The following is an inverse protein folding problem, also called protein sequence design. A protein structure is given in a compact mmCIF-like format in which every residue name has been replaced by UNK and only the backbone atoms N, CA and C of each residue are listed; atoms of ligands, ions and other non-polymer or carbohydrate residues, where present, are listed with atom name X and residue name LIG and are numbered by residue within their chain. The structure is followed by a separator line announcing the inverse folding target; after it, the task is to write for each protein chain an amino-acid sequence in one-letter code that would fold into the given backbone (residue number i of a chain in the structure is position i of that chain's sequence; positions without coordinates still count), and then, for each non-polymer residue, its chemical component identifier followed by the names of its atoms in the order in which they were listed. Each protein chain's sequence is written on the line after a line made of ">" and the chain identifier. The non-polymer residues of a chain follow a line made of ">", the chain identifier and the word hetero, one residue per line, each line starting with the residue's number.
data_IF_546769062740
#
_entry.id   IF_546769062740
#
_cell.length_a   1.000
_cell.length_b   1.000
_cell.length_c   1.000
_cell.angle_alpha   90.00
_cell.angle_beta   90.00
_cell.angle_gamma   90.00
#
_symmetry.space_group_name_H-M   'P 1'
#
loop_
_entity.id
_entity.type
_entity.pdbx_description
1 polymer ?
#
# COMPACT_ATOMS: atom_id res chain seq x y z
N UNK A 1 -3.81 -3.19 -34.62
CA UNK A 1 -4.27 -2.32 -33.26
C UNK A 1 -6.09 -2.37 -33.31
N UNK A 2 -6.39 -2.63 -34.60
CA UNK A 2 -8.32 -2.41 -35.05
C UNK A 2 -9.33 -3.43 -34.12
N UNK A 3 -8.69 -5.12 -34.09
CA UNK A 3 -8.64 -5.96 -32.94
C UNK A 3 -9.06 -5.65 -31.75
N UNK A 4 -8.83 -4.76 -30.98
CA UNK A 4 -9.07 -4.45 -29.38
C UNK A 4 -9.68 -3.32 -29.14
N UNK A 5 -10.37 -2.71 -30.01
CA UNK A 5 -11.71 -1.78 -30.05
C UNK A 5 -12.82 -2.31 -30.37
N UNK A 6 -12.68 -3.29 -30.76
CA UNK A 6 -14.59 -3.96 -31.00
C UNK A 6 -14.86 -4.89 -29.90
N UNK A 7 -14.01 -5.08 -28.86
CA UNK A 7 -14.34 -6.11 -27.77
C UNK A 7 -14.55 -4.89 -26.37
N UNK A 8 -14.61 -3.97 -26.49
CA UNK A 8 -15.13 -2.63 -25.25
C UNK A 8 -16.44 -2.43 -25.94
N UNK A 9 -16.78 -2.48 -26.79
CA UNK A 9 -18.47 -1.77 -27.54
C UNK A 9 -19.36 -2.71 -27.10
N UNK A 10 -19.02 -4.09 -26.31
CA UNK A 10 -20.30 -4.97 -26.57
C UNK A 10 -20.75 -5.34 -24.77
N UNK A 11 -20.28 -4.34 -24.06
CA UNK A 11 -20.55 -5.13 -22.74
C UNK A 11 -22.09 -3.64 -21.82
N UNK A 12 -22.14 -2.74 -22.51
CA UNK A 12 -22.98 -1.58 -21.93
C UNK A 12 -24.72 -2.27 -22.93
N UNK A 13 -25.39 -3.21 -21.65
CA UNK A 13 -26.98 -3.16 -22.27
C UNK A 13 -26.94 -4.37 -21.00
N UNK A 14 -28.27 -4.03 -20.02
CA UNK A 14 -29.01 -4.85 -19.27
C UNK A 14 -28.46 -4.80 -17.42
N UNK A 15 -28.76 -3.76 -16.76
CA UNK A 15 -28.77 -3.91 -15.49
C UNK A 15 -30.64 -2.77 -15.57
N UNK A 16 -31.77 -3.92 -15.69
CA UNK A 16 -32.40 -3.06 -15.37
C UNK A 16 -33.05 -3.55 -13.48
N UNK A 17 -33.50 -2.29 -12.71
CA UNK A 17 -33.53 -2.39 -10.99
C UNK A 17 -34.94 -3.03 -11.35
N UNK A 18 -35.26 -4.19 -10.72
CA UNK A 18 -36.90 -5.09 -10.18
C UNK A 18 -36.34 -5.00 -9.18
N UNK A 19 -37.26 -4.16 -7.82
CA UNK A 19 -36.95 -4.35 -6.42
C UNK A 19 -38.33 -5.46 -6.79
N UNK A 20 -37.52 -6.65 -6.12
CA UNK A 20 -38.33 -7.78 -5.01
C UNK A 20 -37.50 -9.06 -4.98
N UNK A 21 -37.16 -9.60 -4.08
CA UNK A 21 -36.59 -10.60 -3.97
C UNK A 21 -35.14 -11.37 -4.76
N UNK A 22 -34.26 -11.53 -3.39
CA UNK A 22 -33.03 -12.43 -4.43
C UNK A 22 -32.96 -13.78 -4.69
N UNK A 23 -33.13 -13.75 -5.87
CA UNK A 23 -32.42 -14.71 -6.54
C UNK A 23 -31.67 -14.87 -7.58
N UNK A 24 -30.96 -15.05 -7.33
CA UNK A 24 -29.38 -14.83 -8.39
C UNK A 24 -29.36 -16.50 -9.31
N UNK A 25 -29.71 -16.05 -9.95
CA UNK A 25 -29.71 -17.29 -11.55
C UNK A 25 -28.91 -16.42 -12.37
N UNK A 26 -27.37 -16.89 -12.43
CA UNK A 26 -26.77 -17.12 -13.17
C UNK A 26 -26.86 -17.75 -14.19
N UNK A 27 -27.80 -17.48 -15.67
CA UNK A 27 -27.86 -18.59 -17.32
C UNK A 27 -26.73 -17.75 -17.85
N UNK A 28 -25.65 -18.26 -17.87
CA UNK A 28 -24.67 -18.43 -19.20
C UNK A 28 -24.54 -19.47 -20.31
N UNK A 29 -25.59 -19.16 -21.37
CA UNK A 29 -25.48 -20.11 -22.50
C UNK A 29 -24.68 -19.59 -23.24
N UNK A 30 -23.68 -19.98 -23.70
CA UNK A 30 -22.47 -20.40 -24.39
C UNK A 30 -22.96 -21.29 -25.35
N UNK A 31 -22.80 -21.43 -26.96
CA UNK A 31 -22.55 -22.41 -27.67
C UNK A 31 -21.35 -23.62 -28.07
N UNK A 32 -21.63 -24.61 -27.69
CA UNK A 32 -20.50 -25.45 -27.71
C UNK A 32 -20.35 -25.80 -29.54
N UNK A 33 -19.53 -25.37 -29.17
CA UNK A 33 -18.34 -25.60 -30.86
C UNK A 33 -18.00 -27.15 -30.61
N UNK A 34 -18.59 -28.28 -31.37
CA UNK A 34 -17.57 -29.44 -31.68
C UNK A 34 -16.53 -29.74 -31.98
N UNK A 35 -15.46 -29.72 -31.44
CA UNK A 35 -14.54 -30.03 -31.68
C UNK A 35 -13.04 -30.25 -30.95
N UNK A 36 -12.49 -31.48 -30.09
CA UNK A 36 -11.32 -31.66 -29.71
C UNK A 36 -10.71 -30.62 -28.78
N UNK A 37 -10.98 -31.17 -27.20
CA UNK A 37 -9.82 -31.17 -26.52
C UNK A 37 -10.36 -32.00 -25.28
N UNK A 38 -9.52 -33.27 -25.18
CA UNK A 38 -9.15 -33.72 -23.85
C UNK A 38 -8.17 -33.15 -23.28
N UNK A 39 -8.75 -32.49 -21.95
CA UNK A 39 -8.48 -32.07 -20.81
C UNK A 39 -9.30 -31.65 -19.47
N UNK A 40 -9.10 -33.01 -18.80
CA UNK A 40 -10.23 -32.06 -17.66
C UNK A 40 -10.58 -33.57 -17.05
N UNK A 41 -10.00 -34.15 -16.35
CA UNK A 41 -10.13 -35.14 -15.06
C UNK A 41 -10.01 -34.81 -13.98
N UNK A 42 -9.46 -33.81 -13.13
CA UNK A 42 -9.27 -33.06 -11.95
C UNK A 42 -10.16 -32.22 -11.25
N UNK A 43 -11.25 -31.60 -11.60
CA UNK A 43 -12.17 -30.42 -11.58
C UNK A 43 -13.42 -31.02 -10.51
N UNK A 44 -14.23 -32.49 -11.47
CA UNK A 44 -14.86 -33.28 -10.21
C UNK A 44 -14.39 -33.95 -9.14
N UNK A 45 -13.27 -34.23 -9.17
CA UNK A 45 -13.03 -34.94 -8.07
C UNK A 45 -12.69 -34.14 -6.83
N UNK A 46 -12.71 -32.74 -6.84
CA UNK A 46 -12.67 -31.94 -5.79
C UNK A 46 -14.23 -31.84 -5.46
N UNK A 47 -15.37 -31.49 -6.63
CA UNK A 47 -16.43 -31.33 -5.87
C UNK A 47 -17.02 -31.98 -5.05
N UNK A 48 -16.54 -33.52 -5.37
CA UNK A 48 -17.60 -34.84 -4.84
C UNK A 48 -16.75 -34.94 -3.36
N UNK A 49 -15.59 -34.47 -3.07
CA UNK A 49 -15.13 -34.35 -1.32
C UNK A 49 -16.03 -33.32 -0.59
N UNK A 50 -16.54 -32.20 -1.41
CA UNK A 50 -16.61 -30.58 -0.05
C UNK A 50 -18.44 -31.48 0.19
N UNK A 51 -18.49 -32.08 -0.57
CA UNK A 51 -20.33 -32.32 -0.03
C UNK A 51 -20.93 -33.70 0.99
N UNK A 52 -19.87 -34.59 1.41
CA UNK A 52 -20.10 -34.79 2.32
C UNK A 52 -19.60 -34.74 4.27
N UNK A 53 -19.38 -33.71 3.95
CA UNK A 53 -19.00 -33.40 5.57
C UNK A 53 -20.22 -33.15 6.38
N UNK A 54 -21.27 -34.33 7.60
CA UNK A 54 -22.42 -33.77 8.44
C UNK A 54 -21.60 -32.15 8.98
N UNK A 55 -22.49 -31.27 8.81
CA UNK A 55 -21.79 -30.08 9.49
C UNK A 55 -22.15 -30.15 11.18
N UNK A 56 -21.22 -29.84 11.96
CA UNK A 56 -21.63 -29.98 13.12
C UNK A 56 -23.14 -29.49 13.80
N UNK A 57 -23.75 -30.74 14.40
CA UNK A 57 -24.97 -30.38 14.65
C UNK A 57 -24.90 -29.00 15.93
N UNK A 58 -25.50 -28.11 15.96
CA UNK A 58 -26.02 -26.92 16.42
C UNK A 58 -26.82 -27.55 17.51
N UNK A 59 -26.18 -28.05 18.59
CA UNK A 59 -27.48 -28.15 19.91
C UNK A 59 -27.50 -26.79 20.35
N UNK A 60 -28.26 -26.65 21.32
CA UNK A 60 -28.80 -25.56 22.03
C UNK A 60 -27.76 -25.09 23.28
N UNK A 61 -26.14 -25.25 22.60
CA UNK A 61 -25.59 -24.46 23.96
C UNK A 61 -26.07 -23.64 24.69
N UNK A 62 -26.06 -23.80 25.97
CA UNK A 62 -26.49 -22.21 26.68
C UNK A 62 -25.87 -21.18 26.71
N UNK A 63 -26.20 -19.96 25.65
CA UNK A 63 -25.47 -18.84 25.79
C UNK A 63 -24.98 -18.18 27.28
N UNK A 64 -23.96 -18.74 27.65
CA UNK A 64 -22.76 -18.05 28.46
C UNK A 64 -23.33 -16.84 28.65
N UNK A 65 -24.06 -15.54 29.12
CA UNK A 65 -24.08 -14.58 28.79
C UNK A 65 -22.57 -13.65 29.59
N UNK A 66 -22.07 -14.44 30.20
CA UNK A 66 -21.01 -13.66 30.67
C UNK A 66 -19.30 -13.65 30.47
N UNK A 67 -19.33 -13.57 29.18
CA UNK A 67 -17.85 -13.18 28.53
C UNK A 67 -17.76 -11.79 27.89
N UNK A 68 -18.25 -10.94 28.90
CA UNK A 68 -17.30 -9.40 28.70
C UNK A 68 -16.09 -9.52 28.46
N UNK A 69 -16.37 -9.43 26.53
CA UNK A 69 -14.76 -9.77 25.59
C UNK A 69 -14.49 -8.07 26.07
N UNK A 70 -13.64 -7.57 26.73
CA UNK A 70 -12.75 -6.55 27.08
C UNK A 70 -12.32 -6.24 25.56
N UNK A 71 -12.50 -5.55 24.62
CA UNK A 71 -12.20 -5.01 23.60
C UNK A 71 -11.06 -4.25 24.50
N UNK A 72 -9.30 -5.10 24.58
CA UNK A 72 -8.29 -3.96 24.77
C UNK A 72 -8.08 -3.23 23.34
N UNK A 73 -8.42 -1.48 23.15
CA UNK A 73 -7.86 -1.06 22.13
C UNK A 73 -6.80 -0.55 23.06
N UNK A 74 -6.07 0.00 21.33
CA UNK A 74 -5.22 1.19 22.18
C UNK A 74 -5.21 1.94 21.53
N UNK A 75 -4.43 3.03 22.39
CA UNK A 75 -4.33 4.37 21.86
C UNK A 75 -3.59 4.46 20.87
N UNK A 76 -3.55 5.50 19.86
CA UNK A 76 -2.92 5.12 18.46
C UNK A 76 -2.24 6.68 18.58
N UNK A 77 -1.54 7.51 18.35
CA UNK A 77 -0.64 8.50 18.04
C UNK A 77 -0.44 8.19 16.73
N UNK A 78 -1.36 9.51 15.63
CA UNK A 78 -1.18 9.49 14.46
C UNK A 78 -0.11 11.25 14.47
N UNK A 79 0.15 11.47 13.03
CA UNK A 79 0.32 12.45 12.73
C UNK A 79 -1.36 13.61 12.72
N UNK A 80 -0.92 14.73 12.35
CA UNK A 80 -1.79 15.74 12.31
C UNK A 80 -1.08 16.43 11.04
N UNK A 81 -2.90 17.26 10.79
CA UNK A 81 -2.24 17.62 9.58
C UNK A 81 -1.07 19.07 9.23
N UNK A 82 -1.55 19.83 10.66
CA UNK A 82 -0.25 20.90 10.99
C UNK A 82 1.31 20.20 11.05
N UNK A 83 1.31 18.64 12.00
CA UNK A 83 2.54 18.23 11.85
C UNK A 83 3.04 17.59 10.67
N UNK A 84 2.47 17.51 9.70
CA UNK A 84 2.88 16.94 8.12
C UNK A 84 3.04 18.26 7.65
N UNK A 85 2.60 19.51 7.86
CA UNK A 85 3.13 21.08 7.07
C UNK A 85 3.84 21.19 7.67
N UNK A 86 4.37 21.14 8.74
CA UNK A 86 5.49 21.48 9.92
C UNK A 86 6.83 21.02 9.25
N UNK A 87 6.74 19.38 8.95
CA UNK A 87 7.98 18.75 8.17
C UNK A 87 7.75 18.98 7.09
N UNK A 88 7.02 19.20 6.15
CA UNK A 88 7.24 19.72 4.63
C UNK A 88 7.64 21.12 4.52
N UNK A 89 7.73 21.88 5.37
CA UNK A 89 7.98 23.43 5.35
C UNK A 89 9.36 23.72 5.65
N UNK A 90 9.67 22.58 7.08
CA UNK A 90 11.06 22.79 7.22
C UNK A 90 12.08 21.86 6.05
N UNK A 91 12.20 20.68 5.73
CA UNK A 91 12.12 19.92 4.23
C UNK A 91 12.35 20.92 3.47
N UNK A 92 11.52 21.95 2.78
CA UNK A 92 11.39 22.75 1.81
C UNK A 92 12.69 23.71 2.03
N UNK A 93 12.63 24.19 3.19
CA UNK A 93 13.39 25.50 3.39
C UNK A 93 14.73 25.06 3.69
N UNK A 94 15.48 23.69 3.83
CA UNK A 94 16.55 22.58 3.64
C UNK A 94 17.00 23.00 2.57
N UNK A 95 16.33 22.15 1.30
CA UNK A 95 16.37 21.87 0.34
C UNK A 95 16.82 23.52 -0.40
N UNK A 96 15.69 24.75 0.06
CA UNK A 96 15.98 25.80 -0.90
C UNK A 96 17.43 26.66 -0.30
N UNK A 97 18.25 25.95 0.93
CA UNK A 97 19.22 26.98 1.80
C UNK A 97 20.39 26.30 0.96
N UNK A 98 20.33 25.24 0.35
CA UNK A 98 21.18 24.46 -0.53
C UNK A 98 20.65 24.69 -1.86
N UNK A 99 20.13 25.20 -2.30
CA UNK A 99 19.85 25.68 -3.95
C UNK A 99 19.31 24.15 -4.50
N UNK A 100 18.50 22.71 -3.88
CA UNK A 100 18.41 21.66 -4.19
C UNK A 100 16.63 21.76 -4.63
N UNK A 101 16.82 21.03 -6.15
CA UNK A 101 15.57 20.79 -6.32
C UNK A 101 15.11 19.26 -6.68
N UNK A 102 14.14 19.54 -5.74
CA UNK A 102 13.77 18.05 -4.99
C UNK A 102 12.46 17.65 -5.05
N UNK A 103 11.69 16.44 -4.94
CA UNK A 103 10.39 16.53 -4.26
C UNK A 103 10.21 16.16 -2.83
N UNK A 104 9.45 16.45 -1.94
CA UNK A 104 9.25 15.85 -0.65
C UNK A 104 7.86 15.69 -0.50
N UNK A 105 7.94 14.01 0.06
CA UNK A 105 6.39 13.54 0.49
C UNK A 105 6.83 12.76 1.61
N UNK A 106 5.05 13.16 2.58
CA UNK A 106 5.50 12.50 3.67
C UNK A 106 4.13 11.42 3.64
N UNK A 107 4.71 10.40 4.84
CA UNK A 107 3.35 9.50 4.75
C UNK A 107 3.02 9.01 6.28
N UNK A 108 1.56 8.61 6.38
CA UNK A 108 1.62 7.99 7.46
C UNK A 108 2.08 6.58 7.73
N UNK A 109 1.95 5.88 9.38
CA UNK A 109 2.58 5.12 9.65
C UNK A 109 2.43 3.22 8.60
N UNK A 110 0.89 3.63 7.68
CA UNK A 110 0.85 2.64 6.69
C UNK A 110 1.35 2.96 5.29
N UNK A 111 2.13 4.21 5.48
CA UNK A 111 2.80 4.10 4.28
C UNK A 111 1.96 5.04 2.73
N UNK A 112 0.46 5.35 3.30
CA UNK A 112 -0.62 6.46 2.44
C UNK A 112 0.20 7.50 2.89
N UNK A 113 0.02 8.08 1.41
CA UNK A 113 0.81 10.02 0.90
C UNK A 113 -0.65 10.52 1.94
N UNK A 114 -0.11 11.56 2.43
CA UNK A 114 0.05 13.03 3.38
C UNK A 114 -0.07 13.81 2.75
N UNK A 115 0.90 14.38 2.59
CA UNK A 115 2.05 15.24 1.32
C UNK A 115 2.78 14.93 0.16
N UNK A 116 2.65 15.55 -0.66
CA UNK A 116 3.48 15.40 -1.95
C UNK A 116 3.66 17.17 -2.26
N UNK A 117 5.07 17.31 -2.20
CA UNK A 117 5.68 18.79 -2.94
C UNK A 117 6.59 18.78 -3.74
N UNK A 118 6.46 18.79 -5.22
CA UNK A 118 7.94 18.70 -5.97
C UNK A 118 8.22 20.31 -6.07
N UNK A 119 9.64 20.73 -6.08
CA UNK A 119 10.11 21.47 -6.28
C UNK A 119 10.34 22.25 -8.13
N UNK A 120 10.27 23.29 -7.96
CA UNK A 120 10.20 23.59 -9.55
C UNK A 120 11.93 23.18 -9.82
N UNK A 121 12.18 23.00 -10.77
CA UNK A 121 13.60 22.32 -11.32
C UNK A 121 13.36 21.11 -11.45
N UNK A 122 13.05 20.61 -9.90
CA UNK A 122 13.30 19.01 -10.08
C UNK A 122 12.34 17.85 -10.94
N UNK A 123 13.41 16.57 -11.17
CA UNK A 123 13.18 16.11 -12.04
C UNK A 123 11.66 15.25 -12.07
N UNK A 124 11.00 15.08 -12.77
CA UNK A 124 9.65 14.77 -13.01
C UNK A 124 9.49 13.06 -12.19
N UNK A 125 10.42 12.52 -12.52
CA UNK A 125 10.96 10.95 -12.05
C UNK A 125 10.83 11.18 -10.10
N UNK A 126 11.29 11.85 -9.91
CA UNK A 126 11.04 12.43 -8.03
C UNK A 126 10.06 12.47 -7.71
N UNK A 127 9.04 12.41 -8.38
CA UNK A 127 7.70 12.59 -7.59
C UNK A 127 7.14 10.69 -7.63
N UNK A 128 7.78 10.23 -7.98
CA UNK A 128 7.53 8.61 -8.19
C UNK A 128 8.16 7.99 -6.88
N UNK A 129 9.81 8.59 -7.21
CA UNK A 129 10.96 7.90 -5.90
C UNK A 129 10.63 8.33 -4.63
N UNK A 130 10.48 9.74 -4.53
CA UNK A 130 10.31 10.36 -3.37
C UNK A 130 9.18 9.35 -2.19
N UNK A 131 7.82 9.30 -2.57
CA UNK A 131 6.91 8.46 -1.80
C UNK A 131 7.00 7.00 -2.13
N UNK A 132 7.89 6.75 -2.65
CA UNK A 132 8.05 4.81 -2.59
C UNK A 132 9.31 4.72 -1.40
N UNK A 133 10.25 5.98 -1.85
CA UNK A 133 11.32 5.44 -0.27
C UNK A 133 10.75 6.42 0.89
N UNK A 134 9.30 7.14 1.21
CA UNK A 134 8.84 7.40 2.52
C UNK A 134 8.24 6.23 2.97
N UNK A 135 7.10 5.10 2.06
CA UNK A 135 6.67 4.13 2.26
C UNK A 135 7.39 3.36 2.95
N UNK A 136 8.58 2.99 1.98
CA UNK A 136 10.13 2.26 2.62
C UNK A 136 10.07 2.44 3.76
N UNK A 137 10.17 3.23 4.22
CA UNK A 137 10.88 4.11 5.74
C UNK A 137 9.85 3.47 6.46
N UNK A 138 8.25 3.76 6.15
CA UNK A 138 7.36 3.89 6.75
C UNK A 138 7.21 2.11 7.51
N UNK A 139 6.88 1.33 6.42
CA UNK A 139 6.39 -0.32 6.47
C UNK A 139 7.56 -0.92 7.37
N UNK A 140 8.39 -0.60 6.82
CA UNK A 140 10.15 -0.70 7.52
C UNK A 140 10.58 -0.63 8.59
N UNK A 141 9.65 0.60 8.95
CA UNK A 141 10.06 1.19 10.27
C UNK A 141 11.49 1.31 10.54
N UNK A 142 12.42 2.35 9.81
CA UNK A 142 13.86 1.90 9.40
C UNK A 142 14.27 3.28 8.57
N UNK A 143 15.09 3.53 8.26
CA UNK A 143 16.06 4.27 6.97
C UNK A 143 15.95 3.33 5.84
N UNK A 144 15.63 3.98 4.90
CA UNK A 144 15.30 3.67 3.30
C UNK A 144 16.63 2.79 3.09
N UNK A 145 17.73 3.61 3.25
CA UNK A 145 18.92 3.23 3.14
C UNK A 145 20.01 2.00 3.61
N UNK A 146 18.92 1.11 4.52
CA UNK A 146 19.64 0.04 5.29
C UNK A 146 19.16 -1.14 4.01
N UNK A 147 17.77 -1.10 3.61
CA UNK A 147 17.44 -1.83 2.71
C UNK A 147 18.32 -1.65 1.16
N UNK A 148 18.95 -0.74 0.74
CA UNK A 148 19.65 -0.15 -0.63
C UNK A 148 21.40 -1.08 0.08
N UNK A 149 21.75 -0.63 1.49
CA UNK A 149 22.77 -1.57 1.70
C UNK A 149 22.80 -2.90 1.75
N UNK A 150 21.57 -3.95 2.39
CA UNK A 150 21.24 -5.10 2.17
C UNK A 150 21.30 -5.44 0.45
N UNK A 151 20.75 -5.03 -0.31
CA UNK A 151 21.21 -5.24 -1.46
C UNK A 151 22.29 -4.71 -2.56
N UNK A 152 22.60 -4.45 -2.14
CA UNK A 152 24.19 -3.72 -2.59
C UNK A 152 25.25 -4.97 -1.68
N UNK A 153 25.12 -5.38 -0.29
CA UNK A 153 25.90 -6.43 0.42
C UNK A 153 25.39 -7.94 0.20
N UNK A 154 24.12 -8.02 -1.45
CA UNK A 154 24.21 -9.48 -1.78
C UNK A 154 22.71 -9.82 -2.02
N UNK A 155 22.13 -9.11 -0.94
CA UNK A 155 20.49 -9.34 -0.46
C UNK A 155 20.10 -8.93 -1.45
N UNK A 156 20.06 -9.44 -2.61
CA UNK A 156 18.95 -8.86 -3.76
C UNK A 156 17.07 -9.76 -3.67
N UNK A 157 17.56 -10.37 -3.29
CA UNK A 157 15.76 -11.11 -2.76
C UNK A 157 14.81 -9.89 -2.35
N UNK A 158 15.25 -8.78 -2.03
CA UNK A 158 14.21 -7.41 -1.34
C UNK A 158 13.49 -7.04 -2.85
N UNK A 159 14.62 -7.23 -3.66
CA UNK A 159 13.67 -6.68 -4.84
C UNK A 159 12.60 -7.29 -5.48
N UNK A 160 12.05 -8.22 -5.04
CA UNK A 160 11.20 -9.09 -5.04
C UNK A 160 10.19 -8.73 -4.18
N UNK A 161 10.09 -7.86 -2.91
CA UNK A 161 8.85 -7.68 -2.19
C UNK A 161 7.93 -6.50 -2.71
N UNK A 162 6.53 -7.07 -2.63
CA UNK A 162 5.75 -6.32 -3.62
C UNK A 162 5.24 -4.53 -3.24
N UNK A 163 5.41 -4.46 -1.44
CA UNK A 163 5.25 -3.31 -0.72
C UNK A 163 6.13 -2.58 -0.75
N UNK A 164 7.51 -2.96 -0.98
CA UNK A 164 8.97 -1.92 -0.87
C UNK A 164 9.46 -1.83 -2.11
N UNK A 165 9.15 -0.41 -2.79
CA UNK A 165 9.80 -0.46 -4.30
C UNK A 165 11.04 0.72 -3.97
N UNK A 166 11.21 1.59 -3.17
CA UNK A 166 11.89 2.99 -2.72
C UNK A 166 12.78 2.17 -1.96
N UNK A 167 13.36 1.37 -2.38
CA UNK A 167 14.89 0.59 -1.80
C UNK A 167 16.03 1.38 -2.26
N UNK A 168 15.90 2.82 -1.81
CA UNK A 168 16.98 3.96 -2.17
C UNK A 168 17.11 4.66 -0.65
N UNK A 169 18.26 4.90 -0.40
CA UNK A 169 18.50 6.08 0.70
C UNK A 169 17.57 7.41 0.59
N UNK A 170 17.53 8.28 1.30
CA UNK A 170 16.93 9.11 1.13
C UNK A 170 15.36 9.17 1.86
N UNK A 171 14.42 8.01 2.26
CA UNK A 171 13.79 7.85 3.14
C UNK A 171 13.83 7.76 4.71
N UNK A 172 12.79 8.72 6.02
CA UNK A 172 13.62 8.39 6.72
C UNK A 172 12.17 8.21 8.07
N UNK A 173 12.29 7.05 8.86
CA UNK A 173 10.67 7.36 9.65
C UNK A 173 10.95 8.49 10.19
N UNK A 174 9.87 8.55 10.63
CA UNK A 174 9.53 9.62 12.31
C UNK A 174 8.87 8.58 13.01
N UNK A 175 9.91 8.75 14.19
CA UNK A 175 9.67 7.95 15.40
C UNK A 175 9.57 8.29 16.29
N UNK A 176 8.40 8.26 17.24
CA UNK A 176 8.03 8.76 18.45
C UNK A 176 7.66 7.25 19.83
N UNK A 177 8.64 7.42 21.19
CA UNK A 177 8.72 5.89 22.22
C UNK A 177 8.27 5.18 21.32
N UNK A 178 9.42 4.66 20.08
CA UNK A 178 9.43 3.43 19.41
C UNK A 178 8.62 2.97 18.53
N UNK A 179 7.42 3.68 18.40
CA UNK A 179 6.55 3.52 17.55
C UNK A 179 7.11 4.91 16.06
N UNK A 180 6.13 3.98 15.53
CA UNK A 180 6.59 4.78 13.59
C UNK A 180 5.37 5.64 13.94
N UNK A 181 5.24 6.96 13.22
CA UNK A 181 3.99 7.74 13.52
C UNK A 181 3.76 7.87 11.61
N UNK A 182 5.22 7.68 11.03
CA UNK A 182 5.29 7.39 9.53
C UNK A 182 6.48 8.07 8.60
N UNK A 183 6.65 8.58 7.87
CA UNK A 183 7.81 9.24 7.54
C UNK A 183 8.39 10.24 6.27
N UNK A 184 9.37 10.51 6.26
CA UNK A 184 9.29 11.24 5.15
C UNK A 184 10.52 10.74 3.81
N UNK A 185 10.32 11.45 2.67
CA UNK A 185 11.01 10.52 1.58
C UNK A 185 11.12 11.77 0.78
N UNK A 186 12.57 11.99 -0.08
CA UNK A 186 12.87 13.15 -0.71
C UNK A 186 14.07 12.64 -1.62
N UNK A 187 13.57 13.01 -2.65
CA UNK A 187 14.55 12.51 -4.16
C UNK A 187 14.46 13.79 -5.20
N UNK A 188 15.74 13.98 -5.76
CA UNK A 188 16.05 15.12 -6.62
C UNK A 188 17.85 15.09 -6.71
N UNK A 189 18.16 14.61 -5.74
CA UNK A 189 19.55 15.42 -5.63
C UNK A 189 20.49 13.79 -5.35
N UNK A 190 21.70 13.90 -4.34
CA UNK A 190 22.36 12.67 -4.12
C UNK A 190 21.17 12.29 -3.00
N UNK A 191 21.44 10.96 -2.80
CA UNK A 191 20.92 9.92 -1.41
C UNK A 191 20.95 10.61 -0.50
N UNK A 192 22.48 10.84 0.08
CA UNK A 192 22.84 11.29 1.19
C UNK A 192 22.30 12.82 1.46
N UNK A 193 22.22 13.69 0.29
CA UNK A 193 21.53 14.77 0.73
C UNK A 193 19.66 14.79 0.52
N UNK A 194 19.11 14.05 0.14
CA UNK A 194 17.79 13.78 0.23
C UNK A 194 17.70 13.71 1.65
N UNK A 195 18.52 12.34 2.18
CA UNK A 195 17.86 12.01 3.55
C UNK A 195 18.47 12.96 4.41
N UNK A 196 19.53 14.21 4.39
CA UNK A 196 19.79 15.17 4.96
C UNK A 196 18.52 16.25 4.81
N UNK A 197 17.63 16.24 3.64
CA UNK A 197 16.64 17.13 4.09
C UNK A 197 15.48 16.36 4.82
N UNK A 198 14.97 15.06 4.52
CA UNK A 198 13.88 14.35 5.45
C UNK A 198 14.32 14.79 6.81
N UNK A 199 15.60 14.65 7.21
CA UNK A 199 16.24 14.63 8.84
C UNK A 199 15.11 16.02 9.16
N UNK A 200 15.87 16.90 8.58
CA UNK A 200 15.66 18.36 8.80
C UNK A 200 14.06 18.74 9.18
N UNK A 201 13.56 17.96 8.07
CA UNK A 201 11.94 18.25 7.87
C UNK A 201 11.53 17.61 9.22
N UNK A 202 11.72 16.38 9.59
CA UNK A 202 11.67 15.65 10.81
C UNK A 202 11.94 16.48 12.27
N UNK A 203 12.93 17.17 12.14
CA UNK A 203 13.64 18.02 13.50
C UNK A 203 12.66 18.99 13.99
N UNK A 204 11.53 19.02 12.79
CA UNK A 204 10.39 20.43 13.26
C UNK A 204 9.16 20.02 14.09
N UNK A 205 9.43 18.65 14.20
CA UNK A 205 8.40 18.29 15.33
C UNK A 205 8.22 18.42 16.68
N UNK A 206 10.09 18.06 16.83
CA UNK A 206 10.23 18.19 18.47
C UNK A 206 9.77 17.23 18.89
N UNK A 207 9.75 16.13 18.66
CA UNK A 207 9.73 15.00 19.46
C UNK A 207 9.86 14.37 20.63
N UNK A 208 10.38 14.87 21.81
CA UNK A 208 10.92 15.05 22.90
C UNK A 208 12.18 14.25 23.11
#
# INVERSE_FOLDING_TARGET
>A
MKLVQEALAADKRFCRHSSDKLSITCQTSFPIDSGRARWFPLQERIARSLVQRPGPSCGPDSMDSSSNGRFNMKNTVELEFNDVLAVAEAARAEAQRNQWAVTIAVVDAGGHLLHLQRLDGAAPLSAHIAPSKARTAALGQRESKIYEEMINNGRVSFLSAPEVQGLLEGGVPIMKDGRCLGAVGVSGVKSIEDAQIAKAGIAALKLG
#
